data_IF_756325467212
#
_entry.id   IF_756325467212
#
_cell.length_a   1.000
_cell.length_b   1.000
_cell.length_c   1.000
_cell.angle_alpha   90.00
_cell.angle_beta   90.00
_cell.angle_gamma   90.00
#
_symmetry.space_group_name_H-M   'P 1'
#
loop_
_entity.id
_entity.type
_entity.pdbx_description
1 polymer ?
#
# COMPACT_ATOMS: atom_id res chain seq x y z
N UNK A 1 -8.76 -4.26 7.96
CA UNK A 1 -7.70 -5.29 8.22
C UNK A 1 -8.00 -6.49 7.03
N UNK A 2 -8.86 -7.24 7.34
CA UNK A 2 -8.93 -8.61 6.19
C UNK A 2 -8.57 -8.41 4.75
N UNK A 3 -9.49 -7.56 4.29
CA UNK A 3 -9.73 -7.15 2.86
C UNK A 3 -7.92 -6.46 1.99
N UNK A 4 -7.21 -5.28 3.92
CA UNK A 4 -6.15 -5.56 3.12
C UNK A 4 -4.93 -6.63 3.06
N UNK A 5 -5.41 -7.43 4.11
CA UNK A 5 -4.26 -8.21 3.93
C UNK A 5 -4.46 -9.83 2.47
N UNK A 6 -5.80 -9.67 2.47
CA UNK A 6 -6.06 -10.32 0.82
C UNK A 6 -5.83 -9.75 -0.38
N UNK A 7 -5.60 -8.26 -0.38
CA UNK A 7 -4.83 -7.78 -1.34
C UNK A 7 -3.26 -7.72 -1.62
N UNK A 8 -2.63 -8.09 -0.29
CA UNK A 8 -1.08 -8.18 -0.46
C UNK A 8 -1.24 -9.92 -0.55
N UNK A 9 -1.82 -10.56 -0.36
CA UNK A 9 -1.64 -12.05 -0.73
C UNK A 9 -1.69 -11.88 -2.22
N UNK A 10 -2.41 -11.32 -3.00
CA UNK A 10 -2.58 -11.34 -4.06
C UNK A 10 -1.41 -10.55 -4.94
N UNK A 11 -0.86 -9.78 -4.49
CA UNK A 11 0.22 -8.93 -4.65
C UNK A 11 1.31 -9.88 -4.81
N UNK A 12 1.12 -10.68 -3.71
CA UNK A 12 2.55 -11.85 -3.47
C UNK A 12 2.34 -12.83 -4.49
N UNK A 13 1.39 -13.32 -4.98
CA UNK A 13 1.00 -14.58 -5.54
C UNK A 13 1.86 -13.66 -7.07
N UNK A 14 0.77 -12.68 -7.55
CA UNK A 14 1.27 -12.25 -8.78
C UNK A 14 2.75 -12.14 -8.91
N UNK A 15 3.63 -11.38 -8.04
CA UNK A 15 4.92 -11.66 -7.94
C UNK A 15 5.87 -12.65 -8.19
N UNK A 16 4.96 -13.81 -7.42
CA UNK A 16 5.34 -15.31 -7.47
C UNK A 16 5.49 -15.83 -9.02
N UNK A 17 4.35 -15.29 -9.52
CA UNK A 17 3.50 -15.83 -10.59
C UNK A 17 5.28 -15.31 -11.90
N UNK A 18 4.95 -13.82 -11.83
CA UNK A 18 6.48 -12.98 -12.66
C UNK A 18 7.80 -14.21 -12.32
N UNK A 19 7.97 -14.31 -11.07
CA UNK A 19 9.13 -14.43 -11.02
C UNK A 19 9.28 -16.18 -11.50
N UNK A 20 8.46 -17.13 -11.11
CA UNK A 20 8.60 -18.49 -12.38
C UNK A 20 8.36 -18.63 -13.76
N UNK A 21 8.15 -17.21 -14.28
CA UNK A 21 7.85 -17.20 -15.83
C UNK A 21 9.27 -16.74 -16.02
N UNK A 22 10.22 -16.21 -15.50
CA UNK A 22 11.48 -15.50 -15.53
C UNK A 22 12.29 -16.54 -14.71
N UNK A 23 12.06 -17.08 -14.07
CA UNK A 23 12.73 -18.85 -13.99
C UNK A 23 12.56 -19.24 -15.40
N UNK A 24 11.94 -19.77 -15.34
CA UNK A 24 11.68 -20.40 -16.85
C UNK A 24 12.43 -20.59 -17.93
N UNK A 25 12.02 -18.88 -18.15
CA UNK A 25 12.83 -18.68 -19.23
C UNK A 25 14.68 -18.35 -18.91
N UNK A 26 14.63 -18.20 -18.25
CA UNK A 26 16.64 -18.46 -17.74
C UNK A 26 16.60 -19.79 -17.66
N UNK A 27 16.17 -21.04 -17.28
CA UNK A 27 16.42 -22.69 -17.53
C UNK A 27 16.11 -22.75 -18.72
N UNK A 28 15.69 -21.84 -19.50
CA UNK A 28 15.37 -22.53 -20.94
C UNK A 28 16.19 -21.53 -21.62
N UNK A 29 16.84 -20.70 -21.14
CA UNK A 29 17.71 -19.50 -21.69
C UNK A 29 16.75 -18.96 -23.20
N UNK A 30 15.75 -18.67 -23.14
CA UNK A 30 15.27 -17.71 -24.19
C UNK A 30 14.65 -17.20 -23.61
N UNK A 31 14.09 -16.20 -24.28
CA UNK A 31 12.96 -14.67 -23.74
C UNK A 31 11.47 -15.28 -23.81
N UNK A 32 11.17 -13.98 -23.26
CA UNK A 32 9.60 -14.53 -23.27
C UNK A 32 9.37 -14.36 -24.85
N UNK A 33 8.11 -15.45 -25.02
CA UNK A 33 7.15 -15.17 -25.97
C UNK A 33 5.90 -13.81 -26.17
N UNK A 34 5.71 -13.64 -27.40
CA UNK A 34 4.71 -12.05 -27.22
C UNK A 34 3.88 -12.57 -26.30
N UNK A 35 2.65 -13.88 -26.18
CA UNK A 35 2.03 -14.57 -25.22
C UNK A 35 2.73 -13.92 -23.81
N UNK A 36 3.83 -14.52 -23.21
CA UNK A 36 4.58 -14.42 -21.97
C UNK A 36 4.14 -13.26 -21.73
N UNK A 37 5.08 -12.45 -22.49
CA UNK A 37 5.49 -11.10 -22.30
C UNK A 37 4.34 -10.25 -21.89
N UNK A 38 3.03 -9.78 -22.74
CA UNK A 38 1.75 -10.09 -22.63
C UNK A 38 1.27 -9.96 -21.23
N UNK A 39 1.25 -11.41 -20.97
CA UNK A 39 1.22 -11.78 -19.62
C UNK A 39 1.60 -11.30 -18.36
N UNK A 40 3.20 -11.27 -18.45
CA UNK A 40 3.67 -10.74 -17.61
C UNK A 40 3.45 -9.20 -17.22
N UNK A 41 3.27 -8.33 -18.41
CA UNK A 41 2.88 -7.02 -18.29
C UNK A 41 1.81 -6.63 -18.02
N UNK A 42 0.70 -7.65 -18.34
CA UNK A 42 -0.59 -7.60 -17.11
C UNK A 42 -0.34 -7.83 -15.70
N UNK A 43 0.03 -8.68 -15.22
CA UNK A 43 0.30 -8.84 -14.27
C UNK A 43 1.10 -7.58 -13.77
N UNK A 44 2.17 -7.42 -14.03
CA UNK A 44 3.07 -5.77 -13.72
C UNK A 44 1.89 -4.88 -13.61
N UNK A 45 1.01 -4.90 -14.26
CA UNK A 45 0.30 -3.36 -14.20
C UNK A 45 -0.69 -4.17 -13.15
N UNK A 46 -1.41 -5.19 -13.08
CA UNK A 46 -2.22 -5.66 -12.01
C UNK A 46 -1.95 -5.30 -10.28
N UNK A 47 0.06 -5.78 -10.72
CA UNK A 47 0.61 -5.36 -8.94
C UNK A 47 0.75 -3.89 -8.75
N UNK A 48 1.27 -3.36 -9.60
CA UNK A 48 1.39 -1.62 -9.68
C UNK A 48 -0.18 -1.04 -8.69
N UNK A 49 -1.29 -1.77 -9.74
CA UNK A 49 -2.68 -1.37 -9.16
C UNK A 49 -3.40 -2.01 -7.91
N UNK A 50 -2.39 -2.75 -7.22
CA UNK A 50 -2.65 -3.55 -6.04
C UNK A 50 -1.80 -2.83 -5.23
N UNK A 51 -0.82 -2.54 -5.40
CA UNK A 51 0.46 -1.59 -4.52
C UNK A 51 -0.52 -0.50 -4.29
N UNK A 52 -0.98 0.03 -5.37
CA UNK A 52 -1.05 2.01 -4.96
C UNK A 52 -2.88 2.02 -4.31
N UNK A 53 -3.77 0.24 -3.78
CA UNK A 53 -4.89 0.31 -3.80
C UNK A 53 -4.04 0.02 -2.12
N UNK A 54 -3.41 -0.70 -2.15
CA UNK A 54 -2.83 -1.23 -0.45
C UNK A 54 -2.22 -0.09 -0.13
N UNK A 55 -1.61 0.75 -0.34
CA UNK A 55 -0.47 2.06 -0.04
C UNK A 55 -2.05 3.14 0.16
N UNK A 56 -2.71 3.26 -0.69
CA UNK A 56 -4.44 4.32 -0.21
C UNK A 56 -5.17 3.44 1.02
N UNK A 57 -5.53 2.77 1.14
CA UNK A 57 -6.17 1.84 2.31
C UNK A 57 -4.99 1.97 3.67
N UNK A 58 -3.77 1.62 3.27
CA UNK A 58 -2.89 2.13 4.61
C UNK A 58 -2.78 3.27 4.75
N UNK A 59 -2.61 4.44 4.14
CA UNK A 59 -2.47 5.90 4.57
C UNK A 59 -4.26 6.04 5.19
N UNK A 60 -5.50 5.93 4.55
CA UNK A 60 -7.02 5.96 5.48
C UNK A 60 -7.01 5.51 6.84
N UNK A 61 -6.15 3.96 6.79
CA UNK A 61 -6.30 3.69 8.42
C UNK A 61 -5.40 4.71 9.46
N UNK A 62 -4.12 4.72 8.73
CA UNK A 62 -2.89 6.27 9.11
C UNK A 62 -3.89 7.33 9.62
N UNK A 63 -5.01 7.77 8.32
CA UNK A 63 -5.37 9.22 8.90
C UNK A 63 -6.57 8.88 9.81
N UNK A 64 -7.38 7.91 9.73
CA UNK A 64 -8.17 7.38 10.90
C UNK A 64 -7.53 7.51 12.23
N UNK A 65 -6.22 7.20 12.28
CA UNK A 65 -5.93 7.22 13.69
C UNK A 65 -5.48 8.31 14.34
N UNK A 66 -4.90 8.90 12.98
CA UNK A 66 -4.34 10.54 13.87
C UNK A 66 -5.66 11.55 14.23
N UNK A 67 -6.69 10.99 13.37
CA UNK A 67 -7.73 11.71 13.92
C UNK A 67 -8.18 11.23 14.82
N UNK A 68 -8.23 10.14 15.81
CA UNK A 68 -8.39 9.56 16.64
C UNK A 68 -7.70 10.29 17.89
N UNK A 69 -6.42 10.55 17.91
CA UNK A 69 -5.39 11.74 19.17
C UNK A 69 -5.50 12.78 18.91
N UNK A 70 -7.23 13.46 18.31
CA UNK A 70 -6.71 14.94 18.95
C UNK A 70 -8.38 15.05 19.51
N UNK A 71 -8.80 14.71 20.90
CA UNK A 71 -9.78 14.67 21.56
C UNK A 71 -8.81 14.88 23.15
N UNK A 72 -9.38 16.87 23.22
CA UNK A 72 -8.62 17.09 24.66
C UNK A 72 -7.41 17.21 24.82
N UNK A 73 -7.23 18.71 24.77
CA UNK A 73 -5.80 19.24 25.26
C UNK A 73 -5.89 20.70 24.90
N UNK A 74 -6.88 21.14 24.49
CA UNK A 74 -6.31 23.24 24.66
C UNK A 74 -8.05 23.68 25.00
N UNK A 75 -8.67 23.34 26.60
CA UNK A 75 -8.92 23.98 27.15
C UNK A 75 -8.60 24.07 28.51
N UNK A 76 -8.15 25.34 28.83
CA UNK A 76 -8.31 25.71 30.40
C UNK A 76 -6.46 25.49 30.39
N UNK A 77 -5.83 26.85 30.95
CA UNK A 77 -5.98 27.45 32.36
C UNK A 77 -5.41 28.98 31.90
N UNK A 78 -5.67 29.93 32.75
CA UNK A 78 -5.37 31.04 33.39
C UNK A 78 -4.35 31.97 32.64
N UNK A 79 -5.35 33.06 32.11
CA UNK A 79 -4.59 34.74 32.40
C UNK A 79 -5.55 35.22 32.63
N UNK A 80 -6.40 34.92 34.30
CA UNK A 80 -7.07 36.12 34.40
C UNK A 80 -6.56 36.93 35.78
N UNK A 81 -5.63 38.01 36.10
CA UNK A 81 -5.06 39.02 36.98
C UNK A 81 -3.64 39.11 35.98
N UNK A 82 -3.83 40.82 36.27
CA UNK A 82 -3.75 41.78 36.96
C UNK A 82 -3.35 42.33 36.47
N UNK A 83 -4.16 43.57 36.66
CA UNK A 83 -4.33 45.67 35.84
C UNK A 83 -2.98 46.45 35.70
N UNK A 84 -3.22 47.29 34.76
CA UNK A 84 -2.58 48.49 34.14
C UNK A 84 -1.83 49.21 34.97
N UNK A 85 -0.58 50.12 35.35
CA UNK A 85 0.11 51.45 35.61
C UNK A 85 -0.90 52.47 34.33
#
# INVERSE_FOLDING_TARGET
MKKLKALIEKHNDNLEAMGKMLDTCEAEQRAFTEDEQKRYDELMTETRSLTATIRAAEQAEEMQMTHEINPAGQEGEASRSRPRP
#
